data_IF_241274689625
#
_entry.id   IF_241274689625
#
_cell.length_a   1.000
_cell.length_b   1.000
_cell.length_c   1.000
_cell.angle_alpha   90.00
_cell.angle_beta   90.00
_cell.angle_gamma   90.00
#
_symmetry.space_group_name_H-M   'P 1'
#
loop_
_entity.id
_entity.type
_entity.pdbx_description
1 polymer ?
#
# COMPACT_ATOMS: atom_id res chain seq x y z
N UNK A 1 -7.85 4.32 -16.59
CA UNK A 1 -7.01 4.31 -15.50
C UNK A 1 -7.20 2.35 -16.06
N UNK A 2 -5.75 1.75 -15.89
CA UNK A 2 -5.33 0.95 -15.57
C UNK A 2 -4.26 0.66 -14.59
N UNK A 3 -4.43 -0.62 -13.62
CA UNK A 3 -3.73 -0.57 -12.57
C UNK A 3 -2.83 -2.35 -12.44
N UNK A 4 -1.86 -2.41 -12.05
CA UNK A 4 -1.61 -3.80 -11.33
C UNK A 4 -0.42 -4.16 -10.65
N UNK A 5 -0.11 -5.03 -10.12
CA UNK A 5 0.39 -4.91 -9.03
C UNK A 5 1.21 -6.76 -8.97
N UNK A 6 2.58 -6.32 -8.85
CA UNK A 6 3.11 -7.95 -8.56
C UNK A 6 3.56 -8.48 -7.01
N UNK A 7 3.44 -9.26 -6.78
CA UNK A 7 3.47 -9.38 -5.52
C UNK A 7 4.12 -10.12 -4.46
N UNK A 8 4.90 -10.28 -3.22
CA UNK A 8 6.07 -10.88 -2.37
C UNK A 8 4.83 -10.45 -1.34
N UNK A 9 4.75 -11.85 -0.14
CA UNK A 9 4.38 -11.80 1.20
C UNK A 9 5.21 -12.32 2.04
N UNK A 10 4.74 -12.07 3.24
CA UNK A 10 5.17 -12.70 4.74
C UNK A 10 4.00 -12.58 5.84
N UNK A 11 4.33 -12.99 6.70
CA UNK A 11 3.01 -13.04 7.88
C UNK A 11 2.86 -11.95 8.77
N UNK A 12 3.43 -10.50 8.21
CA UNK A 12 3.38 -9.24 8.91
C UNK A 12 3.45 -8.37 7.74
N UNK A 13 3.94 -8.80 6.78
CA UNK A 13 4.85 -7.56 5.51
C UNK A 13 4.43 -8.33 4.26
N UNK A 14 3.92 -7.52 3.10
CA UNK A 14 3.92 -7.47 1.84
C UNK A 14 5.08 -6.28 0.83
N UNK A 15 5.66 -6.86 0.23
CA UNK A 15 6.37 -6.11 -0.79
C UNK A 15 5.65 -6.18 -2.15
N UNK A 16 5.65 -4.99 -3.07
CA UNK A 16 4.65 -5.22 -4.36
C UNK A 16 5.45 -3.94 -5.10
N UNK A 17 5.73 -4.91 -6.27
CA UNK A 17 5.96 -3.56 -7.38
C UNK A 17 4.50 -2.95 -8.09
N UNK A 18 4.40 -2.17 -8.19
CA UNK A 18 3.31 -1.44 -8.70
C UNK A 18 3.35 -0.69 -10.15
N UNK A 19 2.52 -0.36 -11.13
CA UNK A 19 2.24 0.37 -12.00
C UNK A 19 1.08 0.41 -12.29
N UNK A 20 0.55 1.90 -12.58
CA UNK A 20 -0.40 2.40 -13.10
C UNK A 20 -0.90 3.04 -14.30
N UNK A 21 -1.38 3.83 -15.13
CA UNK A 21 -1.67 4.30 -16.46
C UNK A 21 -2.83 4.89 -16.49
N UNK A 22 -2.96 6.78 -16.26
CA UNK A 22 -4.01 7.40 -16.83
C UNK A 22 -3.74 7.92 -17.99
N UNK A 23 -4.59 8.62 -19.02
CA UNK A 23 -4.78 9.17 -20.31
C UNK A 23 -3.24 9.20 -21.37
N UNK A 24 -2.67 7.97 -21.03
CA UNK A 24 -1.05 7.31 -21.47
C UNK A 24 0.15 8.23 -21.02
N UNK A 25 0.00 8.23 -19.30
CA UNK A 25 0.86 8.96 -18.58
C UNK A 25 1.01 7.26 -17.62
N UNK A 26 2.22 6.52 -18.05
CA UNK A 26 2.42 5.58 -17.06
C UNK A 26 3.34 6.04 -15.81
N UNK A 27 2.70 5.71 -14.74
CA UNK A 27 3.40 5.69 -13.41
C UNK A 27 3.90 4.42 -12.91
N UNK A 28 4.54 4.50 -12.31
CA UNK A 28 5.39 2.82 -11.66
C UNK A 28 6.67 2.95 -10.27
N UNK A 29 6.08 2.05 -9.41
CA UNK A 29 7.07 2.44 -8.46
C UNK A 29 7.15 0.96 -7.67
N UNK A 30 8.01 0.89 -6.45
CA UNK A 30 8.00 -0.25 -5.50
C UNK A 30 7.17 0.38 -3.69
N UNK A 31 6.83 -0.80 -3.30
CA UNK A 31 5.86 -0.37 -2.06
C UNK A 31 6.32 -2.00 -1.24
N UNK A 32 5.40 -1.45 -0.29
CA UNK A 32 5.81 -2.19 0.92
C UNK A 32 4.64 -1.88 1.61
N UNK A 33 3.55 -3.07 2.62
CA UNK A 33 3.13 -2.69 3.68
C UNK A 33 2.88 -3.74 4.73
N UNK A 34 3.35 -2.97 6.10
CA UNK A 34 3.27 -3.55 7.30
C UNK A 34 2.21 -3.38 8.50
N UNK A 35 2.16 -5.20 9.00
CA UNK A 35 1.22 -4.71 9.99
C UNK A 35 1.57 -4.11 11.40
N UNK A 36 1.14 -3.17 12.35
CA UNK A 36 1.83 -2.87 13.56
C UNK A 36 1.20 -3.74 14.69
N UNK A 37 2.06 -3.37 16.08
CA UNK A 37 1.41 -4.30 16.91
C UNK A 37 0.06 -3.65 17.21
N UNK A 38 -0.50 -2.30 16.74
CA UNK A 38 -1.98 -1.48 17.06
C UNK A 38 -2.49 -1.89 16.24
N UNK A 39 -2.83 -3.16 15.30
CA UNK A 39 -3.29 -3.41 14.31
C UNK A 39 -3.24 -2.52 13.12
N UNK A 40 -2.67 -1.58 13.14
CA UNK A 40 -3.07 -0.77 11.59
C UNK A 40 -2.14 -1.61 11.02
N UNK A 41 -2.06 -0.86 9.52
CA UNK A 41 -1.34 -0.94 8.04
C UNK A 41 -0.75 0.21 8.02
N UNK A 42 0.61 0.11 8.06
CA UNK A 42 1.25 1.42 7.39
C UNK A 42 1.92 0.71 5.57
N UNK A 43 1.57 1.54 4.68
CA UNK A 43 2.19 1.20 3.30
C UNK A 43 3.11 2.51 2.31
N UNK A 44 3.94 1.64 2.07
CA UNK A 44 4.45 2.82 1.53
C UNK A 44 4.71 2.75 0.23
N UNK A 45 4.34 3.68 -0.82
CA UNK A 45 4.56 3.71 -1.95
C UNK A 45 5.97 4.55 -2.16
N UNK A 46 6.96 4.21 -3.39
CA UNK A 46 7.86 4.55 -3.64
C UNK A 46 7.49 5.02 -5.21
N UNK A 47 7.92 6.32 -5.51
CA UNK A 47 7.68 5.80 -7.16
C UNK A 47 8.76 6.02 -7.96
N UNK A 48 8.96 5.66 -8.89
CA UNK A 48 10.52 6.26 -9.21
C UNK A 48 10.93 6.95 -9.75
N UNK A 49 10.19 7.97 -9.89
CA UNK A 49 10.35 9.33 -9.94
C UNK A 49 11.18 9.93 -8.75
N UNK A 50 11.03 9.30 -7.84
CA UNK A 50 11.98 9.94 -6.49
C UNK A 50 11.02 10.09 -5.68
N UNK A 51 9.81 10.46 -5.59
CA UNK A 51 8.73 11.25 -4.50
C UNK A 51 8.03 9.91 -3.75
N UNK A 52 7.74 9.88 -2.25
CA UNK A 52 7.25 8.87 -1.79
C UNK A 52 5.69 9.64 -1.63
N UNK A 53 5.31 8.20 -0.86
CA UNK A 53 3.51 8.31 -0.37
C UNK A 53 3.47 7.32 1.00
N UNK A 54 3.02 7.72 2.27
CA UNK A 54 2.95 6.84 3.44
C UNK A 54 1.59 6.55 3.57
N UNK A 55 0.48 6.07 3.51
CA UNK A 55 -0.85 5.85 3.77
C UNK A 55 -0.72 5.04 5.57
N UNK A 56 -1.64 5.43 6.10
CA UNK A 56 -1.85 4.60 7.56
C UNK A 56 -3.51 4.28 7.96
N UNK A 57 -3.86 3.01 7.55
CA UNK A 57 -5.14 2.28 7.61
C UNK A 57 -5.25 1.62 8.90
N UNK A 58 -6.43 2.82 9.86
CA UNK A 58 -6.64 2.04 11.44
C UNK A 58 -7.67 1.08 11.22
N UNK A 59 -7.83 0.03 12.06
CA UNK A 59 -9.08 -0.97 12.28
C UNK A 59 -9.98 0.58 12.81
N UNK A 60 -11.43 0.16 12.54
CA UNK A 60 -12.57 0.86 12.98
C UNK A 60 -12.93 0.37 14.20
N UNK A 61 -12.66 0.39 15.59
CA UNK A 61 -13.17 -0.02 16.72
C UNK A 61 -14.78 0.29 16.54
N UNK A 62 -15.10 -0.90 15.87
CA UNK A 62 -17.00 -0.66 16.12
C UNK A 62 -17.23 -0.90 17.26
N UNK A 63 -18.07 -0.01 18.24
CA UNK A 63 -18.34 -0.38 19.67
C UNK A 63 -19.79 -0.81 19.25
N UNK A 64 -20.37 -2.18 18.94
CA UNK A 64 -21.53 -2.37 19.24
C UNK A 64 -21.80 -3.32 20.38
N UNK A 65 -22.30 -1.89 21.36
CA UNK A 65 -22.46 -2.19 22.58
C UNK A 65 -23.87 -3.51 22.23
N UNK A 66 -23.64 -4.56 22.93
CA UNK A 66 -24.53 -5.51 23.16
C UNK A 66 -25.59 -5.28 24.00
#
# INVERSE_FOLDING_TARGET
MQASLDLGYSTSMVFFRWRGSDEMDEVSGDGHAELLDDGAIEITFAYDSGDEAVLKAKPETSSTAC
#
